data_IF_330611965924
#
_entry.id   IF_330611965924
#
_cell.length_a   1.000
_cell.length_b   1.000
_cell.length_c   1.000
_cell.angle_alpha   90.00
_cell.angle_beta   90.00
_cell.angle_gamma   90.00
#
_symmetry.space_group_name_H-M   'P 1'
#
loop_
_entity.id
_entity.type
_entity.pdbx_description
1 polymer ?
#
# COMPACT_ATOMS: atom_id res chain seq x y z
N UNK A 1 14.93 -21.50 4.41
CA UNK A 1 13.02 -21.00 4.60
C UNK A 1 11.85 -21.64 5.57
N UNK A 2 11.73 -21.28 6.72
CA UNK A 2 11.29 -21.79 8.19
C UNK A 2 9.49 -22.28 7.16
N UNK A 3 9.27 -23.64 7.54
CA UNK A 3 8.09 -24.13 7.20
C UNK A 3 6.91 -23.54 8.37
N UNK A 4 7.51 -23.41 9.59
CA UNK A 4 6.54 -22.73 10.54
C UNK A 4 6.73 -21.51 10.41
N UNK A 5 5.70 -20.61 9.90
CA UNK A 5 6.03 -19.14 10.07
C UNK A 5 4.83 -18.42 11.18
N UNK A 6 5.47 -17.94 12.54
CA UNK A 6 4.35 -17.16 13.80
C UNK A 6 3.81 -15.78 13.33
N UNK A 7 5.06 -15.34 12.14
CA UNK A 7 4.43 -13.92 11.82
C UNK A 7 4.79 -12.77 12.71
N UNK A 8 5.00 -13.22 14.30
CA UNK A 8 5.14 -12.40 15.37
C UNK A 8 6.13 -11.15 15.19
N UNK A 9 7.57 -11.68 14.92
CA UNK A 9 8.39 -10.56 14.54
C UNK A 9 8.07 -9.72 13.84
N UNK A 10 7.86 -10.26 12.39
CA UNK A 10 7.16 -9.42 11.33
C UNK A 10 5.66 -8.10 12.19
N UNK A 11 4.83 -8.87 12.76
CA UNK A 11 4.09 -7.93 13.60
C UNK A 11 4.68 -6.83 14.29
N UNK A 12 5.20 -7.05 15.37
CA UNK A 12 6.14 -6.52 16.14
C UNK A 12 6.51 -5.24 15.52
N UNK A 13 7.72 -5.50 14.35
CA UNK A 13 8.27 -4.89 13.41
C UNK A 13 7.62 -3.78 12.87
N UNK A 14 6.47 -4.04 12.40
CA UNK A 14 5.46 -3.03 11.88
C UNK A 14 5.00 -2.39 12.69
N UNK A 15 4.37 -3.08 13.74
CA UNK A 15 3.90 -2.28 14.85
C UNK A 15 4.62 -0.86 15.73
N UNK A 16 6.24 -1.44 15.68
CA UNK A 16 7.24 -0.45 16.03
C UNK A 16 7.41 0.54 15.07
N UNK A 17 7.51 0.31 13.94
CA UNK A 17 8.08 1.04 12.49
C UNK A 17 6.95 1.93 12.06
N UNK A 18 5.98 1.55 12.14
CA UNK A 18 4.82 1.74 11.32
C UNK A 18 4.86 1.58 9.65
N UNK A 19 6.43 1.43 9.09
CA UNK A 19 6.01 1.51 7.61
C UNK A 19 7.47 0.42 7.48
N UNK A 20 6.77 -0.67 6.50
CA UNK A 20 8.10 -1.80 6.32
C UNK A 20 8.67 -1.71 4.91
N UNK A 21 9.76 -1.98 4.41
CA UNK A 21 9.75 -2.73 3.24
C UNK A 21 10.18 -4.07 2.91
N UNK A 22 9.83 -5.02 1.93
CA UNK A 22 9.81 -6.03 1.94
C UNK A 22 10.73 -6.50 0.98
N UNK A 23 11.51 -7.55 0.98
CA UNK A 23 11.88 -8.24 -0.23
C UNK A 23 11.48 -9.92 -0.02
N UNK A 24 10.81 -10.26 -0.87
CA UNK A 24 10.13 -11.40 -1.40
C UNK A 24 10.55 -11.99 -2.81
N UNK A 25 10.46 -13.47 -2.14
CA UNK A 25 10.74 -14.54 -3.50
C UNK A 25 9.79 -14.33 -4.78
N UNK A 26 10.52 -14.06 -5.85
CA UNK A 26 9.94 -13.97 -6.96
C UNK A 26 8.66 -14.51 -7.46
N UNK A 27 8.68 -16.19 -6.81
CA UNK A 27 8.17 -16.99 -7.29
C UNK A 27 6.46 -16.56 -7.10
N UNK A 28 6.51 -16.03 -5.95
CA UNK A 28 5.14 -15.80 -5.28
C UNK A 28 4.92 -16.14 -4.14
N UNK A 29 3.56 -16.18 -3.14
CA UNK A 29 2.95 -17.00 -2.41
C UNK A 29 3.74 -17.38 -1.13
N UNK A 30 4.65 -16.61 -0.92
CA UNK A 30 4.99 -16.70 0.57
C UNK A 30 4.92 -15.40 1.52
N UNK A 31 4.46 -14.17 0.39
CA UNK A 31 3.85 -13.11 1.35
C UNK A 31 2.36 -13.52 2.05
N UNK A 32 1.92 -13.93 1.41
CA UNK A 32 0.51 -14.53 1.50
C UNK A 32 0.36 -15.24 3.17
N UNK A 33 1.78 -15.71 3.55
CA UNK A 33 1.60 -16.56 5.04
C UNK A 33 1.99 -15.18 6.02
N UNK A 34 2.42 -14.37 5.36
CA UNK A 34 2.87 -12.94 6.63
C UNK A 34 1.07 -12.23 6.50
N UNK A 35 0.34 -12.18 5.33
CA UNK A 35 -0.65 -11.34 5.58
C UNK A 35 -1.57 -12.01 5.97
N UNK A 36 -1.76 -13.59 6.33
CA UNK A 36 -2.73 -14.16 7.06
C UNK A 36 -2.45 -14.02 8.29
N UNK A 37 -1.20 -14.05 8.77
CA UNK A 37 -1.04 -13.66 10.19
C UNK A 37 -0.67 -11.86 10.39
N UNK A 38 -0.74 -11.37 9.76
CA UNK A 38 -1.34 -9.79 9.77
C UNK A 38 -3.04 -9.50 10.36
N UNK A 39 -3.34 -10.41 9.25
CA UNK A 39 -4.75 -10.38 9.45
C UNK A 39 -5.13 -11.06 10.50
N UNK A 40 -4.77 -12.37 10.76
CA UNK A 40 -5.05 -12.79 12.61
C UNK A 40 -4.76 -11.96 13.72
N UNK A 41 -3.53 -10.73 13.44
CA UNK A 41 -3.52 -9.78 14.63
C UNK A 41 -4.51 -8.67 14.32
N UNK A 42 -5.68 -8.94 13.37
CA UNK A 42 -6.72 -7.70 13.64
C UNK A 42 -6.72 -6.91 12.75
N UNK A 43 -5.65 -6.84 12.16
CA UNK A 43 -5.42 -5.63 10.89
C UNK A 43 -6.32 -6.29 9.32
N UNK A 44 -6.90 -5.32 9.09
CA UNK A 44 -7.33 -5.34 7.48
C UNK A 44 -6.73 -5.27 6.41
N UNK A 45 -6.46 -5.65 5.13
CA UNK A 45 -5.77 -5.56 4.51
C UNK A 45 -5.93 -4.89 2.87
N UNK A 46 -5.56 -3.57 2.73
CA UNK A 46 -5.49 -3.03 1.21
C UNK A 46 -4.67 -3.47 0.28
N UNK A 47 -5.12 -4.41 -0.28
CA UNK A 47 -3.79 -4.46 -1.61
C UNK A 47 -3.69 -3.69 -3.08
N UNK A 48 -2.60 -2.94 -2.70
CA UNK A 48 -2.80 -1.48 -3.76
C UNK A 48 -0.99 -2.48 -4.74
N UNK A 49 -0.88 -2.13 -6.16
CA UNK A 49 0.13 -1.98 -6.76
C UNK A 49 0.71 -0.77 -6.75
N UNK A 50 1.45 -0.32 -6.30
CA UNK A 50 2.71 0.77 -6.64
C UNK A 50 2.46 1.35 -8.06
N UNK A 51 2.89 0.47 -8.75
CA UNK A 51 2.70 0.65 -10.58
C UNK A 51 1.46 1.22 -10.86
N UNK A 52 1.23 2.69 -11.62
CA UNK A 52 0.18 3.02 -11.76
C UNK A 52 -0.37 3.55 -11.15
N UNK A 53 -0.49 4.04 -9.49
CA UNK A 53 -0.31 5.00 -9.02
C UNK A 53 0.11 6.60 -9.79
N UNK A 54 -0.90 7.42 -9.41
CA UNK A 54 -0.47 9.04 -9.55
C UNK A 54 0.51 9.06 -7.90
N UNK A 55 -0.10 10.65 -8.32
CA UNK A 55 -0.02 11.10 -6.48
C UNK A 55 -0.10 10.08 -5.53
N UNK A 56 0.24 9.67 -4.65
CA UNK A 56 -0.26 8.68 -3.54
C UNK A 56 -0.95 9.34 -2.53
N UNK A 57 -0.57 10.65 -2.41
CA UNK A 57 -0.88 11.34 -1.16
C UNK A 57 -2.72 11.84 -1.97
N UNK A 58 -2.86 12.22 -2.85
CA UNK A 58 -4.13 12.49 -3.90
C UNK A 58 -4.95 11.14 -3.43
N UNK A 59 -4.34 9.92 -4.03
CA UNK A 59 -4.82 8.80 -4.14
C UNK A 59 -5.48 8.11 -2.82
N UNK A 60 -4.51 8.01 -1.97
CA UNK A 60 -4.37 7.63 -0.82
C UNK A 60 -5.42 8.14 0.54
N UNK A 61 -5.64 9.65 0.48
CA UNK A 61 -6.16 10.33 1.77
C UNK A 61 -6.95 11.39 1.13
N UNK A 62 -6.37 11.76 -0.35
CA UNK A 62 -7.81 12.65 -0.95
C UNK A 62 -8.91 11.96 -1.71
N UNK A 63 -9.78 12.82 -2.35
CA UNK A 63 -10.84 12.41 -3.05
C UNK A 63 -9.81 12.50 -4.46
N UNK A 64 -9.94 11.39 -5.47
CA UNK A 64 -9.12 11.32 -6.75
C UNK A 64 -9.82 11.64 -8.42
N UNK A 65 -9.63 12.27 -8.98
CA UNK A 65 -10.69 12.56 -10.23
C UNK A 65 -10.10 11.13 -11.13
N UNK A 66 -10.74 10.31 -11.14
CA UNK A 66 -10.24 9.05 -12.51
C UNK A 66 -10.75 9.42 -13.45
N UNK A 67 -10.05 9.40 -15.27
CA UNK A 67 -10.67 9.25 -16.05
C UNK A 67 -10.90 8.02 -16.88
N UNK A 68 -11.84 7.83 -17.44
CA UNK A 68 -12.24 6.40 -17.27
C UNK A 68 -11.80 6.66 -19.33
N UNK A 69 -11.21 5.32 -20.08
CA UNK A 69 -10.39 5.53 -21.20
C UNK A 69 -11.80 5.56 -22.47
N UNK A 70 -12.44 7.27 -22.66
CA UNK A 70 -13.47 7.07 -23.78
C UNK A 70 -13.06 6.57 -24.84
N UNK A 71 -12.50 6.47 -25.17
CA UNK A 71 -12.59 6.12 -26.76
C UNK A 71 -12.60 6.95 -27.80
N UNK A 72 -12.89 8.32 -27.79
CA UNK A 72 -13.24 9.02 -28.60
C UNK A 72 -14.56 9.05 -28.75
N UNK A 73 -14.99 8.23 -28.05
CA UNK A 73 -16.87 7.60 -28.48
C UNK A 73 -17.66 8.74 -27.21
N UNK A 74 -16.92 9.34 -26.20
CA UNK A 74 -17.61 10.16 -25.04
C UNK A 74 -17.25 12.07 -25.27
N UNK A 75 -18.03 12.17 -25.60
CA UNK A 75 -17.89 13.91 -25.78
C UNK A 75 -19.35 14.17 -25.95
N UNK A 76 -19.68 15.16 -24.65
CA UNK A 76 -21.12 15.53 -24.70
C UNK A 76 -20.78 16.95 -24.75
N UNK A 77 -21.29 17.19 -26.14
CA UNK A 77 -21.64 18.71 -26.65
C UNK A 77 -20.32 19.30 -27.16
N UNK A 78 -20.19 20.84 -27.02
CA UNK A 78 -19.24 21.65 -27.62
C UNK A 78 -17.75 21.84 -26.73
N UNK A 79 -17.93 20.94 -25.84
CA UNK A 79 -16.10 20.57 -24.95
C UNK A 79 -15.50 19.24 -25.86
N UNK A 80 -14.09 19.68 -25.35
CA UNK A 80 -12.88 19.05 -26.28
C UNK A 80 -13.55 17.16 -25.72
N UNK A 81 -12.74 16.63 -26.23
CA UNK A 81 -12.91 14.81 -26.15
C UNK A 81 -12.69 14.51 -24.69
N UNK A 82 -12.75 14.79 -23.63
CA UNK A 82 -11.56 14.34 -22.34
C UNK A 82 -12.14 13.51 -21.87
N UNK A 83 -13.48 13.09 -21.91
CA UNK A 83 -14.36 12.26 -21.05
C UNK A 83 -14.88 12.42 -20.23
N UNK A 84 -15.33 11.61 -19.01
CA UNK A 84 -16.26 11.76 -17.88
C UNK A 84 -15.01 11.66 -17.04
N UNK A 85 -15.51 13.02 -16.09
CA UNK A 85 -14.41 12.49 -14.69
C UNK A 85 -15.40 12.01 -13.51
N UNK A 86 -14.77 10.34 -13.30
CA UNK A 86 -15.41 10.04 -11.89
C UNK A 86 -14.48 10.22 -10.65
N UNK A 87 -14.96 10.82 -9.61
CA UNK A 87 -13.98 11.32 -8.65
C UNK A 87 -14.15 9.53 -7.38
N UNK A 88 -13.26 9.47 -7.27
CA UNK A 88 -13.22 7.69 -6.33
C UNK A 88 -12.88 8.56 -4.76
N UNK A 89 -13.64 8.08 -4.22
CA UNK A 89 -13.27 8.33 -2.56
C UNK A 89 -11.58 7.90 -2.16
N UNK A 90 -11.59 8.82 -1.47
CA UNK A 90 -9.93 8.36 -0.86
C UNK A 90 -9.53 7.00 -0.92
N UNK A 91 -8.84 5.82 -1.14
CA UNK A 91 -8.39 4.25 -1.10
C UNK A 91 -8.75 4.30 0.45
N UNK A 92 -7.23 5.18 1.44
CA UNK A 92 -7.10 4.26 2.48
C UNK A 92 -8.11 4.73 3.64
N UNK A 93 -8.81 6.31 3.73
CA UNK A 93 -9.59 6.92 4.61
C UNK A 93 -10.38 6.60 4.80
N UNK A 94 -11.55 5.92 3.42
CA UNK A 94 -12.74 5.72 3.11
C UNK A 94 -12.83 3.63 3.78
N UNK A 95 -12.04 3.42 3.66
CA UNK A 95 -11.84 2.04 4.48
C UNK A 95 -11.58 1.89 5.70
N UNK A 96 -10.55 2.76 5.46
CA UNK A 96 -10.13 3.36 7.53
C UNK A 96 -11.83 2.90 8.15
N UNK A 97 -12.32 4.52 7.85
CA UNK A 97 -13.63 4.86 8.06
C UNK A 97 -14.73 3.42 8.04
N UNK A 98 -14.31 2.90 7.54
CA UNK A 98 -15.49 1.54 7.43
C UNK A 98 -14.84 0.04 8.10
N UNK A 99 -13.88 0.09 9.06
CA UNK A 99 -12.97 -0.66 9.75
C UNK A 99 -14.33 -1.48 10.84
N UNK A 100 -14.63 -2.49 11.03
CA UNK A 100 -15.16 -3.23 12.03
C UNK A 100 -14.51 -2.56 13.42
N UNK A 101 -15.18 -2.28 14.13
CA UNK A 101 -14.46 -1.37 15.54
C UNK A 101 -13.86 -2.39 16.22
N UNK A 102 -13.68 -3.82 16.52
CA UNK A 102 -12.83 -4.97 16.74
C UNK A 102 -11.67 -4.77 15.94
N UNK A 103 -11.41 -4.55 14.56
CA UNK A 103 -9.80 -4.21 13.98
C UNK A 103 -9.37 -3.67 14.45
N UNK A 104 -7.58 -4.07 14.89
CA UNK A 104 -6.81 -2.61 15.03
C UNK A 104 -6.51 -1.78 14.16
N UNK A 105 -6.54 -2.13 12.77
CA UNK A 105 -6.19 -0.87 11.93
C UNK A 105 -6.00 -1.35 10.39
N UNK A 106 -5.66 -0.19 9.45
CA UNK A 106 -5.53 -0.87 8.06
C UNK A 106 -4.11 -1.06 7.66
N UNK A 107 -3.78 -2.41 7.22
CA UNK A 107 -2.27 -2.54 6.63
C UNK A 107 -2.64 -2.41 4.88
N UNK A 108 -2.01 -1.22 4.54
CA UNK A 108 -1.37 -1.35 3.18
C UNK A 108 -0.92 -1.47 2.50
N UNK A 109 -0.80 -2.83 1.41
CA UNK A 109 -0.05 -3.65 1.00
C UNK A 109 0.38 -3.49 -0.13
N UNK A 110 1.18 -2.60 -0.34
CA UNK A 110 2.00 -2.44 -1.83
C UNK A 110 2.66 -3.35 -2.62
N UNK A 111 2.12 -3.54 -3.89
CA UNK A 111 2.63 -4.85 -4.80
C UNK A 111 3.58 -3.44 -5.64
N UNK A 112 5.10 -4.44 -6.17
CA UNK A 112 5.81 -3.62 -6.94
C UNK A 112 6.73 -2.54 -6.88
N UNK A 113 7.13 -2.03 -4.98
CA UNK A 113 6.85 -0.92 -4.62
C UNK A 113 8.78 -0.58 -5.35
N UNK A 114 9.33 -1.48 -6.41
CA UNK A 114 10.44 -0.63 -6.95
C UNK A 114 10.30 0.13 -7.47
N UNK A 115 9.38 0.58 -8.16
CA UNK A 115 9.22 1.99 -8.57
C UNK A 115 9.14 2.96 -8.41
N UNK A 116 8.85 3.30 -6.95
CA UNK A 116 8.32 4.68 -6.45
C UNK A 116 9.59 5.61 -6.23
N UNK A 117 9.72 6.60 -5.87
CA UNK A 117 10.94 7.66 -5.67
C UNK A 117 10.84 7.59 -3.98
N UNK A 118 11.96 8.49 -4.18
CA UNK A 118 12.50 8.54 -2.64
C UNK A 118 11.45 9.36 -1.94
N UNK A 119 11.20 10.66 -2.82
CA UNK A 119 10.04 11.00 -2.19
C UNK A 119 8.52 10.43 -1.75
N UNK A 120 8.17 9.68 -2.69
CA UNK A 120 7.30 8.84 -2.25
C UNK A 120 7.09 7.59 -1.57
N UNK A 121 8.40 7.17 -1.01
CA UNK A 121 8.63 6.60 0.20
C UNK A 121 8.90 7.06 1.32
N UNK A 122 9.38 8.82 1.61
CA UNK A 122 9.08 9.38 2.66
C UNK A 122 8.10 9.65 3.13
N UNK A 123 6.87 9.86 2.03
CA UNK A 123 5.74 10.04 1.76
C UNK A 123 4.96 9.29 2.93
N UNK A 124 5.21 7.69 2.54
CA UNK A 124 5.21 6.30 2.87
C UNK A 124 5.43 5.55 4.72
N UNK A 125 7.00 6.68 5.16
CA UNK A 125 7.18 6.44 6.38
C UNK A 125 6.38 7.65 7.16
N UNK A 126 5.96 8.83 6.44
CA UNK A 126 5.48 9.83 7.50
C UNK A 126 4.12 9.48 8.11
N UNK A 127 3.17 8.08 6.52
CA UNK A 127 1.74 8.03 6.78
C UNK A 127 1.39 7.55 7.78
N UNK A 128 2.41 6.31 8.55
CA UNK A 128 1.76 6.09 9.88
C UNK A 128 1.70 6.69 11.32
N UNK A 129 2.81 7.96 10.84
CA UNK A 129 2.85 9.22 12.12
C UNK A 129 1.39 9.62 12.31
N UNK A 130 1.33 10.25 11.09
CA UNK A 130 0.10 11.14 10.99
C UNK A 130 -1.32 10.07 11.23
N UNK A 131 -1.65 9.16 10.55
CA UNK A 131 -2.29 8.52 11.24
C UNK A 131 -2.16 6.72 11.64
N UNK A 132 -2.49 6.60 13.00
CA UNK A 132 -1.38 5.64 13.66
C UNK A 132 -1.86 4.16 13.31
N UNK A 133 -3.28 3.78 13.06
CA UNK A 133 -4.12 3.25 12.67
C UNK A 133 -3.68 2.47 11.17
N UNK A 134 -2.87 3.09 10.52
CA UNK A 134 -2.89 2.76 8.87
C UNK A 134 -0.94 2.37 9.40
N UNK A 135 -0.77 1.41 8.54
CA UNK A 135 0.15 0.96 8.25
C UNK A 135 0.75 0.22 7.20
N UNK A 136 1.86 1.09 6.43
CA UNK A 136 2.28 0.26 5.36
C UNK A 136 3.34 -0.54 4.94
N UNK A 137 2.85 -1.67 3.90
CA UNK A 137 4.48 -2.60 3.66
C UNK A 137 4.39 -2.44 2.30
N UNK A 138 5.25 -2.04 1.95
CA UNK A 138 5.76 -2.10 0.48
C UNK A 138 6.40 -3.32 -0.20
N UNK A 139 6.48 -4.02 -1.14
CA UNK A 139 7.56 -5.00 -1.85
C UNK A 139 8.56 -3.81 -2.56
N UNK A 140 9.64 -4.51 -1.69
CA UNK A 140 10.81 -3.15 -2.54
C UNK A 140 12.00 -3.88 -3.21
N UNK A 141 11.41 -5.23 -3.66
CA UNK A 141 11.90 -6.08 -4.95
C UNK A 141 12.35 -7.56 -4.42
N UNK A 142 12.81 -8.07 -5.30
CA UNK A 142 13.13 -9.83 -4.52
C UNK A 142 13.82 -9.91 -3.84
N UNK A 143 14.10 -11.30 -3.48
CA UNK A 143 15.43 -11.64 -2.59
C UNK A 143 14.39 -13.43 -2.45
N UNK A 144 15.97 -13.83 -2.22
CA UNK A 144 15.87 -15.67 -2.09
C UNK A 144 15.09 -15.86 -0.81
N UNK A 145 14.91 -15.48 -0.18
CA UNK A 145 13.88 -15.13 1.26
C UNK A 145 13.39 -14.24 1.71
N UNK A 146 12.26 -14.61 2.26
CA UNK A 146 11.05 -13.41 2.66
C UNK A 146 11.96 -12.39 3.70
N UNK A 147 12.01 -11.32 3.85
CA UNK A 147 13.09 -10.46 4.83
C UNK A 147 12.23 -9.51 4.21
N UNK A 148 12.31 -8.63 5.71
CA UNK A 148 11.79 -7.37 5.78
C UNK A 148 12.93 -6.42 6.61
N UNK A 149 13.14 -5.06 6.48
CA UNK A 149 13.80 -3.98 7.18
C UNK A 149 12.51 -2.47 7.05
N UNK A 150 12.76 -1.64 8.39
CA UNK A 150 12.44 -0.78 8.08
C UNK A 150 11.91 0.25 6.84
N UNK A 151 11.12 0.92 6.42
CA UNK A 151 10.93 1.62 4.89
C UNK A 151 11.80 3.26 4.90
N UNK A 152 12.42 3.32 6.25
CA UNK A 152 13.12 4.57 6.29
C UNK A 152 14.60 3.74 5.68
N UNK A 153 15.09 2.71 6.48
CA UNK A 153 16.31 1.98 5.58
C UNK A 153 16.66 2.28 4.30
N UNK A 154 15.53 1.96 4.13
CA UNK A 154 15.58 2.26 1.87
C UNK A 154 16.16 3.71 1.34
N UNK A 155 15.61 4.82 2.03
CA UNK A 155 15.97 6.36 1.78
C UNK A 155 17.54 6.20 2.38
N UNK A 156 18.24 5.94 3.30
CA UNK A 156 19.44 5.87 3.44
C UNK A 156 20.49 5.34 2.26
N UNK A 157 19.82 3.68 1.73
CA UNK A 157 20.88 2.93 0.92
C UNK A 157 21.04 3.33 -0.37
N UNK A 158 21.04 4.99 -0.93
CA UNK A 158 20.78 5.17 -2.12
C UNK A 158 21.67 6.01 -2.18
#
# INVERSE_FOLDING_TARGET
MALITTGKPFIRSLEATGALGLYVPLEGGHEGRYQRRLRAAGYEILHITARGLGDLSAYLLGVHGVRPPHLGKKTTEREGAVGYRYFLPPAATYQLEQLPPKAKGLAIWMLEGTVLSQQELQFLVSLPQQEPRIKVVVEMGGGREFSWKPLADFLAAA
#
